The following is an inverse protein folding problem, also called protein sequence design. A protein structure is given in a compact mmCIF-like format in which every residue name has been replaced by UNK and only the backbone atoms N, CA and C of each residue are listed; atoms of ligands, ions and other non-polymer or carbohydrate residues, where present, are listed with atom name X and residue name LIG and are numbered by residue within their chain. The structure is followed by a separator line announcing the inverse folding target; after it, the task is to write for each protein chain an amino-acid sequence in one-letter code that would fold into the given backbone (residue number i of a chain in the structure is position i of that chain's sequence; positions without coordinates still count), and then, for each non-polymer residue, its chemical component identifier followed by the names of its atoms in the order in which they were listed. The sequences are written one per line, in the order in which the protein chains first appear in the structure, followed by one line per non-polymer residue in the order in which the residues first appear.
data_IF_220348653163
#
_entry.id   IF_220348653163
#
_cell.length_a   1.000
_cell.length_b   1.000
_cell.length_c   1.000
_cell.angle_alpha   90.00
_cell.angle_beta   90.00
_cell.angle_gamma   90.00
#
_symmetry.space_group_name_H-M   'P 1'
#
loop_
_entity.id
_entity.type
_entity.pdbx_description
1 polymer ?
#
# COMPACT_ATOMS: atom_id res chain seq x y z
N UNK A 1 8.68 -8.78 12.31
CA UNK A 1 7.94 -10.43 11.73
C UNK A 1 8.49 -10.28 9.43
N UNK A 2 9.22 -11.34 9.38
CA UNK A 2 9.53 -11.07 7.98
C UNK A 2 8.43 -12.15 7.65
N UNK A 3 8.42 -11.53 6.27
CA UNK A 3 7.04 -12.08 5.24
C UNK A 3 8.14 -12.80 3.54
N UNK A 4 8.03 -13.79 3.61
CA UNK A 4 8.51 -14.41 2.43
C UNK A 4 8.70 -14.19 1.35
N UNK A 5 8.92 -14.07 0.14
CA UNK A 5 8.54 -13.64 -1.21
C UNK A 5 7.60 -14.97 -1.50
N UNK A 6 7.36 -16.43 -0.64
CA UNK A 6 6.81 -17.44 -1.60
C UNK A 6 5.69 -16.98 -0.70
N UNK A 7 5.36 -16.68 0.04
CA UNK A 7 4.35 -16.49 1.19
C UNK A 7 3.58 -15.07 0.49
N UNK A 8 3.83 -14.71 -0.46
CA UNK A 8 2.95 -13.88 -1.27
C UNK A 8 2.71 -13.99 -2.44
N UNK A 9 0.90 -13.55 -2.70
CA UNK A 9 0.67 -13.77 -4.45
C UNK A 9 -0.13 -12.27 -4.70
N UNK A 10 0.60 -11.92 -6.03
CA UNK A 10 -0.39 -10.90 -6.66
C UNK A 10 -2.12 -11.12 -6.68
N UNK A 11 -2.38 -10.06 -6.40
CA UNK A 11 -3.81 -9.70 -6.50
C UNK A 11 -3.95 -9.14 -7.31
N UNK A 12 -5.34 -9.10 -8.19
CA UNK A 12 -6.12 -7.92 -9.41
C UNK A 12 -5.64 -6.27 -8.61
N UNK A 13 -5.19 -5.80 -9.21
CA UNK A 13 -5.45 -3.81 -8.78
C UNK A 13 -6.79 -3.72 -9.04
N UNK A 14 -7.32 -3.75 -9.64
CA UNK A 14 -8.41 -2.89 -10.46
C UNK A 14 -9.21 -3.58 -9.45
N UNK A 15 -10.63 -2.36 -8.58
CA UNK A 15 -11.46 -2.57 -7.89
C UNK A 15 -12.80 -2.22 -8.49
N UNK A 16 -13.76 -1.96 -8.58
CA UNK A 16 -14.75 -1.80 -9.17
C UNK A 16 -15.91 -1.27 -7.87
N UNK A 17 -15.69 -0.20 -6.99
CA UNK A 17 -17.01 0.16 -6.53
C UNK A 17 -18.01 0.72 -7.50
N UNK A 18 -19.57 0.61 -7.08
CA UNK A 18 -20.66 1.66 -7.19
C UNK A 18 -20.32 2.68 -6.20
N UNK A 19 -20.17 4.24 -7.02
CA UNK A 19 -20.24 5.43 -6.20
C UNK A 19 -21.83 5.84 -5.76
N UNK A 20 -22.50 5.85 -4.86
CA UNK A 20 -23.59 5.98 -4.20
C UNK A 20 -23.96 7.55 -5.09
N UNK A 21 -23.80 8.00 -5.91
CA UNK A 21 -24.62 9.53 -6.14
C UNK A 21 -24.27 9.62 -8.09
N UNK A 22 -24.07 8.78 -8.73
CA UNK A 22 -23.94 9.19 -10.39
C UNK A 22 -24.24 7.58 -11.39
N UNK A 23 -24.74 6.85 -10.34
CA UNK A 23 -24.93 5.19 -11.14
C UNK A 23 -23.47 5.24 -11.59
N UNK A 24 -22.88 5.90 -12.15
CA UNK A 24 -21.16 5.49 -12.27
C UNK A 24 -20.11 4.85 -11.23
N UNK A 25 -19.52 3.30 -12.11
CA UNK A 25 -18.87 2.61 -11.13
C UNK A 25 -17.15 3.62 -10.87
N UNK A 26 -17.39 3.41 -10.17
CA UNK A 26 -15.87 3.91 -9.47
C UNK A 26 -14.63 3.18 -9.62
N UNK A 27 -13.51 2.95 -10.00
CA UNK A 27 -12.77 2.06 -10.28
C UNK A 27 -11.67 2.83 -9.23
N UNK A 28 -11.73 1.79 -8.44
CA UNK A 28 -10.12 2.14 -7.59
C UNK A 28 -9.05 1.29 -7.77
N UNK A 29 -7.83 2.16 -8.79
CA UNK A 29 -6.77 1.47 -9.09
C UNK A 29 -5.82 1.46 -7.93
N UNK A 30 -5.24 -0.07 -7.18
CA UNK A 30 -4.11 -0.29 -6.65
C UNK A 30 -2.93 -0.33 -7.39
N UNK A 31 -1.58 -0.01 -7.03
CA UNK A 31 -0.51 -0.25 -7.82
C UNK A 31 -0.11 -1.92 -7.31
N UNK A 32 -0.09 -2.32 -6.24
CA UNK A 32 0.81 -3.38 -6.37
C UNK A 32 -0.27 -4.02 -5.19
N UNK A 33 -1.20 -4.97 -5.52
CA UNK A 33 -2.11 -5.60 -4.37
C UNK A 33 -1.01 -6.86 -4.10
N UNK A 34 -1.15 -7.40 -2.76
CA UNK A 34 -0.66 -8.46 -2.67
C UNK A 34 -1.53 -9.68 -1.53
N UNK A 35 -1.70 -10.90 -1.75
CA UNK A 35 -1.98 -11.46 -0.93
C UNK A 35 -0.66 -12.25 0.23
N UNK A 36 -0.98 -12.04 1.28
CA UNK A 36 0.16 -12.55 1.83
C UNK A 36 -0.34 -14.00 2.84
N UNK A 37 0.34 -15.30 3.24
CA UNK A 37 -0.57 -16.46 3.71
C UNK A 37 0.40 -16.85 4.67
N UNK A 38 0.39 -16.74 5.87
CA UNK A 38 1.53 -16.72 6.98
C UNK A 38 0.63 -17.93 8.18
N UNK A 39 1.27 -19.04 8.33
CA UNK A 39 0.53 -19.82 9.29
C UNK A 39 -1.31 -20.26 9.40
N UNK A 40 -1.44 -20.66 8.43
CA UNK A 40 -3.32 -20.71 7.97
C UNK A 40 -4.13 -19.22 8.26
N UNK A 41 -3.06 -18.02 8.22
CA UNK A 41 -3.87 -16.81 8.13
C UNK A 41 -3.65 -16.21 7.00
N UNK A 42 -3.80 -15.43 6.69
CA UNK A 42 -3.84 -14.26 5.47
C UNK A 42 -3.68 -12.90 5.88
N UNK A 43 -3.10 -12.11 4.81
CA UNK A 43 -3.56 -10.43 5.45
C UNK A 43 -3.48 -9.54 3.62
N UNK A 44 -3.81 -8.77 3.69
CA UNK A 44 -3.48 -8.06 2.21
C UNK A 44 -2.69 -7.16 2.59
N UNK A 45 -1.94 -6.90 1.22
CA UNK A 45 -0.43 -5.63 1.35
C UNK A 45 -1.25 -5.10 0.07
N UNK A 46 -0.95 -3.84 0.49
CA UNK A 46 -1.57 -2.87 -0.75
C UNK A 46 -0.26 -2.05 -0.98
N UNK A 47 0.66 -2.14 -1.42
CA UNK A 47 1.85 -1.02 -2.14
C UNK A 47 1.03 -0.11 -3.05
N UNK A 48 1.27 1.32 -3.07
CA UNK A 48 0.94 2.67 -3.62
C UNK A 48 2.19 3.61 -3.25
N UNK A 49 2.78 3.30 -4.63
CA UNK A 49 3.70 3.98 -5.53
C UNK A 49 3.61 5.88 -5.64
N UNK A 50 4.02 6.44 -4.85
CA UNK A 50 4.04 7.89 -4.73
C UNK A 50 5.16 8.82 -4.98
N UNK A 51 5.22 9.42 -6.25
CA UNK A 51 6.51 10.45 -7.05
C UNK A 51 5.89 11.87 -6.18
N UNK A 52 4.99 12.29 -6.66
CA UNK A 52 4.14 13.33 -6.09
C UNK A 52 3.41 13.44 -5.05
N UNK A 53 3.04 14.93 -4.79
CA UNK A 53 2.05 14.88 -3.95
C UNK A 53 0.61 14.85 -3.77
N UNK A 54 0.38 13.86 -3.16
CA UNK A 54 -1.00 13.38 -2.72
C UNK A 54 -1.78 13.47 -1.44
N UNK A 55 -2.10 14.90 -1.54
CA UNK A 55 -3.43 15.15 0.18
C UNK A 55 -4.26 14.50 0.43
N UNK A 56 -5.14 13.23 -0.41
CA UNK A 56 -5.89 12.46 -0.35
C UNK A 56 -6.08 10.97 0.19
N UNK A 57 -4.57 11.10 0.43
CA UNK A 57 -4.09 9.47 0.70
C UNK A 57 -5.01 9.09 1.25
N UNK A 58 -5.21 9.32 2.97
CA UNK A 58 -6.09 8.90 3.82
C UNK A 58 -7.48 8.61 3.03
N UNK A 59 -8.11 9.05 2.41
CA UNK A 59 -9.33 8.90 1.88
C UNK A 59 -9.52 7.94 0.71
N UNK A 60 -8.10 7.75 -0.14
CA UNK A 60 -8.38 6.33 -1.20
C UNK A 60 -7.70 5.37 -0.53
N UNK A 61 -6.96 5.75 0.49
CA UNK A 61 -6.60 4.19 1.84
C UNK A 61 -7.97 3.66 2.28
N UNK A 62 -8.68 4.49 2.68
CA UNK A 62 -10.43 3.95 2.87
C UNK A 62 -11.16 3.59 2.12
N UNK A 63 -11.25 3.71 0.38
CA UNK A 63 -11.87 3.64 -0.38
C UNK A 63 -11.20 1.68 -0.36
N UNK A 64 -9.66 1.96 -0.71
CA UNK A 64 -9.38 0.29 -0.77
C UNK A 64 -9.45 -0.67 0.11
N UNK A 65 -9.41 -0.23 1.52
CA UNK A 65 -9.60 -1.32 2.45
C UNK A 65 -11.31 -1.51 2.28
N UNK A 66 -12.05 -0.58 2.01
CA UNK A 66 -12.96 -0.65 1.94
C UNK A 66 -13.58 -1.87 0.79
N UNK A 67 -13.05 -1.88 -0.17
CA UNK A 67 -13.45 -2.67 -1.42
C UNK A 67 -12.68 -3.55 -0.98
N UNK A 68 -11.86 -4.14 -0.31
CA UNK A 68 -11.06 -5.36 -0.56
C UNK A 68 -11.68 -6.22 0.88
N UNK A 69 -12.49 -5.47 1.77
CA UNK A 69 -13.02 -5.97 3.01
C UNK A 69 -14.64 -6.20 2.50
N UNK A 70 -14.93 -5.62 1.43
CA UNK A 70 -16.55 -6.09 0.86
C UNK A 70 -16.36 -7.23 -0.12
N UNK A 71 -15.35 -7.18 -0.93
CA UNK A 71 -14.92 -8.58 -1.96
C UNK A 71 -14.61 -9.57 -0.82
N UNK A 72 -14.09 -9.75 0.28
CA UNK A 72 -14.14 -10.82 1.31
C UNK A 72 -15.62 -11.06 2.01
N UNK A 73 -16.22 -9.91 2.27
CA UNK A 73 -17.59 -10.44 2.28
C UNK A 73 -18.36 -11.21 1.34
N UNK A 74 -18.13 -10.69 0.22
CA UNK A 74 -19.01 -11.18 -0.75
C UNK A 74 -18.40 -12.88 -1.02
N UNK A 75 -16.99 -13.03 -1.21
CA UNK A 75 -16.23 -14.33 -1.01
C UNK A 75 -17.14 -15.53 0.05
N UNK A 76 -17.10 -14.77 1.44
CA UNK A 76 -17.69 -15.57 2.39
C UNK A 76 -19.32 -15.72 2.16
N UNK A 77 -19.79 -14.70 1.85
CA UNK A 77 -21.43 -14.83 1.71
C UNK A 77 -21.64 -15.94 0.49
N UNK A 78 -20.91 -16.15 -0.25
CA UNK A 78 -20.45 -16.98 -1.78
C UNK A 78 -20.72 -18.21 -1.02
N UNK A 79 -19.72 -18.78 -0.23
CA UNK A 79 -19.04 -20.26 0.52
C UNK A 79 -20.48 -20.27 1.49
N UNK A 80 -20.84 -18.99 2.38
CA UNK A 80 -21.96 -19.70 2.86
C UNK A 80 -23.29 -20.55 2.31
N UNK A 81 -23.46 -19.31 1.01
CA UNK A 81 -24.63 -20.12 0.15
C UNK A 81 -24.08 -21.56 -0.65
N UNK A 82 -22.87 -22.11 -0.77
CA UNK A 82 -23.13 -23.43 -1.55
C UNK A 82 -22.57 -23.78 -0.43
N UNK A 83 -22.69 -23.81 0.80
CA UNK A 83 -22.61 -25.19 1.83
C UNK A 83 -23.43 -24.67 2.95
N UNK A 84 -24.78 -24.32 2.37
CA UNK A 84 -26.09 -24.13 3.16
C UNK A 84 -25.57 -23.74 4.78
N UNK A 85 -24.74 -22.91 5.14
CA UNK A 85 -23.94 -22.87 6.46
C UNK A 85 -24.34 -20.80 6.41
N UNK A 86 -25.99 -21.07 6.52
CA UNK A 86 -26.42 -19.66 7.23
C UNK A 86 -26.86 -19.73 8.61
N UNK A 87 -25.83 -19.28 9.50
CA UNK A 87 -26.64 -18.93 11.09
C UNK A 87 -27.63 -18.21 11.07
N UNK A 88 -28.29 -16.94 9.89
CA UNK A 88 -29.32 -16.25 9.91
C UNK A 88 -30.05 -16.04 8.74
N UNK A 89 -30.93 -16.70 8.42
CA UNK A 89 -31.83 -16.31 6.80
C UNK A 89 -31.73 -14.63 7.02
N UNK A 90 -31.95 -13.31 7.55
CA UNK A 90 -32.00 -12.30 7.46
C UNK A 90 -30.76 -11.80 7.16
N UNK A 91 -29.91 -12.16 7.53
CA UNK A 91 -27.98 -11.67 7.68
C UNK A 91 -27.03 -12.29 7.15
N UNK A 92 -27.24 -13.02 5.69
CA UNK A 92 -26.39 -13.94 5.14
C UNK A 92 -25.83 -13.08 4.66
N UNK A 93 -24.38 -12.95 5.58
CA UNK A 93 -23.08 -11.91 5.17
C UNK A 93 -22.13 -13.29 6.15
N UNK A 94 -21.70 -12.79 6.58
CA UNK A 94 -20.81 -13.36 7.83
C UNK A 94 -21.57 -14.03 8.47
N UNK A 95 -20.85 -14.91 9.13
CA UNK A 95 -21.36 -16.04 10.45
C UNK A 95 -20.18 -15.56 11.65
N UNK A 96 -20.40 -16.06 13.00
CA UNK A 96 -20.41 -15.16 14.04
C UNK A 96 -18.51 -16.26 14.06
N UNK A 97 -18.50 -16.85 13.63
CA UNK A 97 -17.10 -17.89 13.07
C UNK A 97 -15.99 -17.04 12.32
N UNK A 98 -16.78 -16.26 11.67
CA UNK A 98 -15.97 -15.83 10.26
C UNK A 98 -15.30 -14.51 10.77
N UNK A 99 -13.92 -14.11 10.28
CA UNK A 99 -13.60 -13.12 10.27
C UNK A 99 -12.91 -12.94 8.72
N UNK A 100 -12.58 -11.42 8.64
CA UNK A 100 -11.91 -10.78 7.80
C UNK A 100 -10.51 -11.00 7.81
N UNK A 101 -9.66 -10.71 6.97
CA UNK A 101 -8.34 -10.84 7.00
C UNK A 101 -7.89 -9.12 6.66
N UNK A 102 -6.92 -8.84 7.60
CA UNK A 102 -6.61 -7.46 7.63
C UNK A 102 -5.88 -7.15 6.11
N UNK A 103 -6.19 -6.28 6.25
CA UNK A 103 -5.50 -5.23 4.83
C UNK A 103 -4.91 -4.05 5.05
N UNK A 104 -3.70 -4.23 4.69
CA UNK A 104 -2.67 -2.77 5.45
C UNK A 104 -2.33 -2.24 3.94
N UNK A 105 -2.26 -0.82 3.99
CA UNK A 105 -1.76 -0.16 2.66
C UNK A 105 0.08 0.74 3.59
N UNK A 106 0.79 0.09 2.20
CA UNK A 106 2.31 0.70 2.57
C UNK A 106 1.78 1.66 1.67
N UNK A 107 2.63 3.31 1.73
CA UNK A 107 2.93 4.32 0.55
C UNK A 107 4.31 4.23 0.75
N UNK A 108 5.13 4.03 -0.90
CA UNK A 108 6.39 4.13 -0.77
C UNK A 108 6.50 5.56 -1.56
N UNK A 109 7.01 6.33 -0.82
CA UNK A 109 7.44 7.61 -1.06
C UNK A 109 8.86 7.62 -1.91
N UNK A 110 8.78 8.15 -3.03
CA UNK A 110 10.13 7.89 -4.18
C UNK A 110 10.70 9.36 -3.84
N UNK A 111 10.24 10.21 -3.64
CA UNK A 111 10.66 11.61 -3.10
C UNK A 111 11.50 11.87 -2.69
N UNK A 112 12.55 13.17 -3.09
CA UNK A 112 13.61 13.02 -2.22
C UNK A 112 13.48 14.13 -1.09
N UNK A 113 12.30 14.20 -1.01
CA UNK A 113 11.34 15.24 0.38
C UNK A 113 10.80 14.10 0.96
N UNK A 114 10.58 14.09 2.25
CA UNK A 114 10.07 13.50 2.96
C UNK A 114 8.73 14.01 2.88
N UNK A 115 7.55 12.97 3.44
CA UNK A 115 6.30 13.03 3.45
C UNK A 115 5.35 13.90 4.08
N UNK A 116 5.16 15.15 3.81
CA UNK A 116 4.82 16.00 4.61
C UNK A 116 2.80 16.37 4.39
N UNK A 117 2.39 15.48 3.83
CA UNK A 117 0.68 15.42 3.95
C UNK A 117 0.40 14.61 4.49
N UNK A 118 -1.06 14.99 4.66
CA UNK A 118 -1.93 14.28 5.45
C UNK A 118 -1.45 12.72 5.53
N UNK A 119 -1.39 12.28 6.90
CA UNK A 119 -0.83 10.56 7.04
C UNK A 119 -2.27 10.30 8.25
N UNK A 120 -3.38 10.79 8.31
CA UNK A 120 -4.28 10.41 8.77
C UNK A 120 -5.53 10.97 8.17
N UNK A 121 -6.52 10.63 8.13
CA UNK A 121 -8.14 11.09 8.11
C UNK A 121 -8.14 12.38 8.77
N UNK A 122 -7.83 12.70 9.97
CA UNK A 122 -8.12 13.61 11.08
C UNK A 122 -7.29 14.90 10.47
N UNK A 123 -6.65 14.34 9.80
CA UNK A 123 -5.10 15.74 9.12
C UNK A 123 -5.88 16.63 8.00
N UNK A 124 -7.07 15.90 7.32
CA UNK A 124 -8.06 16.84 6.80
C UNK A 124 -9.42 16.88 7.42
N UNK A 125 -9.31 17.25 8.40
CA UNK A 125 -10.80 17.23 8.83
C UNK A 125 -10.81 18.68 8.83
N UNK A 126 -12.00 19.13 8.96
CA UNK A 126 -12.50 20.75 9.44
C UNK A 126 -13.08 20.71 10.56
N UNK A 127 -13.11 21.01 11.70
CA UNK A 127 -13.75 20.88 13.27
C UNK A 127 -14.24 22.20 13.22
N UNK A 128 -15.29 22.50 13.56
CA UNK A 128 -16.05 23.59 14.22
C UNK A 128 -15.52 23.80 15.53
N UNK A 129 -14.66 25.40 15.71
CA UNK A 129 -13.82 25.33 16.89
C UNK A 129 -14.37 25.25 18.51
N UNK A 130 -15.50 25.57 18.75
CA UNK A 130 -16.09 24.59 19.79
C UNK A 130 -16.46 23.36 20.06
N UNK A 131 -16.39 22.57 19.01
CA UNK A 131 -16.97 21.13 18.77
C UNK A 131 -15.84 19.70 18.54
N UNK A 132 -14.61 20.78 18.14
CA UNK A 132 -13.45 19.05 18.09
C UNK A 132 -13.15 18.35 19.05
N UNK A 133 -13.46 18.55 20.07
CA UNK A 133 -13.40 17.97 21.54
C UNK A 133 -14.44 16.65 21.47
N UNK A 134 -15.36 16.87 20.95
CA UNK A 134 -16.80 16.62 20.88
C UNK A 134 -16.83 15.30 20.00
N UNK A 135 -16.46 16.09 18.89
CA UNK A 135 -16.59 15.13 17.39
C UNK A 135 -15.40 14.00 17.32
N UNK A 136 -14.80 14.59 17.42
CA UNK A 136 -13.14 13.75 17.18
C UNK A 136 -13.04 12.46 17.66
N UNK A 137 -13.33 11.79 18.97
CA UNK A 137 -13.25 10.93 19.35
C UNK A 137 -14.59 9.95 18.93
N UNK A 138 -15.28 10.17 18.21
CA UNK A 138 -16.52 9.47 16.98
C UNK A 138 -15.96 9.42 15.70
N UNK A 139 -14.80 9.76 14.95
CA UNK A 139 -14.48 9.82 13.73
C UNK A 139 -13.11 8.88 14.19
N UNK A 140 -13.24 7.88 13.21
CA UNK A 140 -12.24 6.65 13.13
C UNK A 140 -11.00 7.18 12.87
N UNK A 141 -9.71 7.58 12.96
CA UNK A 141 -8.71 7.90 12.47
C UNK A 141 -8.00 6.77 11.32
N UNK A 142 -7.81 7.19 10.11
CA UNK A 142 -7.30 5.94 9.52
C UNK A 142 -6.50 6.87 9.32
N UNK A 143 -4.85 5.71 9.70
CA UNK A 143 -3.72 6.05 9.16
C UNK A 143 -2.76 5.37 8.17
N UNK A 144 -2.37 6.13 7.29
CA UNK A 144 -1.47 5.65 6.46
C UNK A 144 0.05 5.29 6.53
N UNK A 145 0.63 4.14 6.12
CA UNK A 145 1.89 3.80 6.87
C UNK A 145 2.75 4.37 5.76
N UNK A 146 4.08 5.57 5.98
CA UNK A 146 4.33 5.89 4.50
C UNK A 146 5.77 5.54 4.96
N UNK A 147 6.45 5.06 3.92
CA UNK A 147 7.90 4.73 4.01
C UNK A 147 8.70 5.85 3.06
N UNK A 148 9.08 6.21 3.70
CA UNK A 148 10.62 7.64 2.91
C UNK A 148 11.56 7.13 2.50
N UNK A 149 11.29 6.40 1.19
CA UNK A 149 12.84 5.80 0.68
C UNK A 149 13.94 6.53 0.33
N UNK A 150 13.80 7.86 0.09
CA UNK A 150 15.40 8.16 0.14
C UNK A 150 16.07 8.66 1.29
N UNK A 151 14.92 8.43 2.88
CA UNK A 151 15.95 8.93 4.35
C UNK A 151 15.79 7.52 4.46
N UNK A 152 15.86 6.64 4.46
CA UNK A 152 15.95 5.13 4.79
C UNK A 152 17.66 5.11 5.58
N UNK A 153 17.95 4.75 6.63
CA UNK A 153 18.93 4.71 7.10
C UNK A 153 20.03 3.11 6.69
N UNK A 154 21.04 3.29 6.45
CA UNK A 154 22.11 2.15 5.92
C UNK A 154 21.94 0.58 6.72
N UNK A 155 21.33 0.74 7.82
CA UNK A 155 20.55 -0.05 8.39
C UNK A 155 19.74 -1.22 8.00
N UNK A 156 18.69 -0.24 7.69
CA UNK A 156 17.28 -0.37 7.06
C UNK A 156 17.71 -0.62 5.74
N UNK A 157 18.84 -0.38 5.13
CA UNK A 157 18.63 -0.44 3.73
C UNK A 157 19.09 -1.69 3.40
N UNK A 158 20.24 -2.37 4.25
CA UNK A 158 21.08 -3.57 4.33
C UNK A 158 19.75 -4.93 4.49
N UNK A 159 18.81 -4.37 4.93
CA UNK A 159 17.33 -5.78 5.47
C UNK A 159 17.09 -5.76 4.31
N UNK A 160 17.29 -5.32 3.46
CA UNK A 160 16.28 -5.43 2.04
C UNK A 160 17.36 -6.68 1.13
N UNK A 161 16.56 -7.87 0.70
CA UNK A 161 17.31 -8.67 0.65
C UNK A 161 17.17 -8.78 -1.29
N UNK A 162 16.32 -8.18 -2.07
CA UNK A 162 16.13 -7.79 -3.17
C UNK A 162 17.03 -6.34 -3.84
N UNK A 163 16.43 -6.64 -5.10
CA UNK A 163 17.07 -5.53 -5.85
C UNK A 163 17.02 -4.38 -5.57
N UNK A 164 15.55 -4.29 -4.52
CA UNK A 164 14.93 -3.17 -4.31
C UNK A 164 15.84 -2.17 -3.35
N UNK A 165 17.05 -3.03 -2.43
CA UNK A 165 18.11 -2.55 -1.75
C UNK A 165 18.62 -1.54 -2.92
N UNK A 166 18.97 -1.74 -3.88
CA UNK A 166 19.86 -0.93 -5.03
C UNK A 166 18.98 0.11 -5.29
N UNK A 167 17.31 0.11 -5.04
CA UNK A 167 16.42 1.01 -5.90
C UNK A 167 17.04 2.54 -4.54
N UNK A 168 16.37 1.67 -3.44
CA UNK A 168 16.62 2.65 -2.21
C UNK A 168 17.79 3.29 -1.58
N UNK A 169 18.93 2.84 -2.10
CA UNK A 169 20.16 3.02 -1.81
C UNK A 169 20.88 4.56 -3.05
N UNK A 170 20.10 4.14 -4.65
CA UNK A 170 20.00 5.27 -5.45
C UNK A 170 19.51 6.56 -4.90
N UNK A 171 18.13 6.36 -4.26
CA UNK A 171 17.20 7.08 -3.73
C UNK A 171 17.94 7.80 -2.58
N UNK A 172 19.05 7.16 -1.69
CA UNK A 172 19.44 7.43 -0.90
C UNK A 172 20.31 8.96 -1.17
N UNK A 173 21.03 8.57 -2.39
CA UNK A 173 21.98 9.09 -2.69
C UNK A 173 21.94 11.05 -3.13
N UNK A 174 20.09 11.00 -3.34
CA UNK A 174 19.62 12.34 -3.95
C UNK A 174 19.78 12.34 -5.60
N UNK A 175 19.97 14.16 -5.58
CA UNK A 175 20.88 15.16 -5.98
C UNK A 175 22.30 15.50 -6.13
N UNK A 176 22.58 14.54 -5.41
CA UNK A 176 24.14 14.32 -5.02
C UNK A 176 25.13 13.72 -6.20
N UNK A 177 25.50 14.57 -6.77
CA UNK A 177 26.37 14.00 -7.98
C UNK A 177 27.20 13.10 -7.51
N UNK A 178 27.87 13.75 -6.44
CA UNK A 178 29.73 12.73 -6.19
C UNK A 178 29.10 11.47 -5.92
N UNK A 179 27.76 11.81 -4.93
CA UNK A 179 27.29 9.99 -4.49
C UNK A 179 26.61 9.46 -4.89
N UNK A 180 26.23 9.46 -6.29
CA UNK A 180 26.19 8.70 -7.13
C UNK A 180 26.94 8.21 -7.83
N UNK A 181 28.32 9.02 -8.34
CA UNK A 181 29.16 8.40 -9.00
C UNK A 181 29.96 7.59 -8.09
N UNK A 182 30.13 7.72 -6.34
CA UNK A 182 30.64 7.20 -5.94
C UNK A 182 29.93 5.68 -5.40
N UNK A 183 28.54 5.87 -5.41
CA UNK A 183 27.70 4.23 -5.57
C UNK A 183 27.90 3.32 -6.63
N UNK A 184 27.84 4.04 -7.89
CA UNK A 184 27.83 3.64 -9.19
C UNK A 184 29.20 2.63 -8.66
N UNK A 185 30.56 3.14 -8.57
CA UNK A 185 31.97 3.19 -8.62
C UNK A 185 32.52 1.99 -7.70
N UNK A 186 31.39 1.84 -6.40
CA UNK A 186 31.73 1.29 -5.46
C UNK A 186 30.72 0.21 -5.16
N UNK A 187 29.66 -0.10 -5.77
CA UNK A 187 28.78 -0.99 -5.65
C UNK A 187 29.11 -1.87 -6.36
N UNK A 188 29.10 -3.47 -6.20
CA UNK A 188 29.14 -4.52 -6.87
C UNK A 188 27.43 -4.86 -6.87
N UNK A 189 26.85 -5.04 -7.96
CA UNK A 189 25.55 -4.85 -8.61
C UNK A 189 25.59 -6.52 -8.68
N UNK A 190 24.65 -7.15 -7.96
CA UNK A 190 24.09 -8.43 -7.79
C UNK A 190 22.58 -8.75 -8.09
N UNK A 191 22.43 -8.46 -9.62
CA UNK A 191 20.40 -8.29 -9.55
C UNK A 191 20.06 -9.63 -9.78
N UNK A 192 18.86 -9.97 -9.33
CA UNK A 192 18.13 -11.56 -9.24
C UNK A 192 17.85 -10.54 -10.44
N UNK A 193 16.66 -9.53 -10.78
CA UNK A 193 15.89 -8.76 -11.84
C UNK A 193 16.59 -7.81 -12.76
N UNK A 194 17.93 -7.77 -13.44
CA UNK A 194 18.71 -6.79 -14.49
C UNK A 194 17.76 -5.97 -14.69
N UNK A 195 16.85 -6.48 -15.60
CA UNK A 195 16.20 -5.67 -16.72
C UNK A 195 15.15 -4.73 -15.89
N UNK A 196 14.31 -5.22 -14.99
CA UNK A 196 13.03 -4.38 -14.47
C UNK A 196 14.01 -3.58 -13.76
N UNK A 197 15.39 -3.83 -13.10
CA UNK A 197 16.62 -2.63 -12.22
C UNK A 197 16.43 -1.28 -13.45
N UNK A 198 16.86 -2.16 -14.86
CA UNK A 198 17.46 -0.74 -15.62
C UNK A 198 16.32 -0.30 -16.56
N UNK A 199 14.74 -0.59 -16.11
CA UNK A 199 13.65 -0.13 -16.91
C UNK A 199 13.40 1.22 -15.88
N UNK A 200 13.37 0.99 -14.52
CA UNK A 200 13.31 1.58 -13.26
C UNK A 200 14.20 2.55 -13.52
N UNK A 201 15.43 2.06 -13.46
CA UNK A 201 16.33 3.41 -13.60
C UNK A 201 16.59 4.67 -14.71
N UNK A 202 16.25 4.07 -15.75
CA UNK A 202 16.37 4.61 -17.15
C UNK A 202 14.61 5.48 -16.74
N UNK A 203 13.23 5.20 -15.98
CA UNK A 203 12.06 5.70 -15.82
C UNK A 203 12.44 7.06 -14.69
N UNK A 204 13.54 6.61 -14.00
CA UNK A 204 13.47 7.74 -12.81
C UNK A 204 14.31 8.90 -13.22
N UNK A 205 15.41 8.27 -14.28
CA UNK A 205 16.72 9.43 -14.64
C UNK A 205 16.17 10.11 -16.01
N UNK A 206 15.05 9.46 -16.54
CA UNK A 206 14.88 10.13 -18.03
C UNK A 206 15.59 9.77 -18.83
N UNK A 207 16.67 9.05 -18.74
CA UNK A 207 17.68 8.32 -19.41
C UNK A 207 17.50 7.38 -20.56
N UNK A 208 17.47 7.01 -21.42
CA UNK A 208 17.27 5.42 -22.21
C UNK A 208 18.70 5.00 -23.04
N UNK A 209 19.91 5.60 -21.73
CA UNK A 209 20.71 4.76 -22.51
C UNK A 209 21.54 3.43 -21.55
N UNK A 210 20.29 3.25 -20.43
CA UNK A 210 20.31 2.07 -19.63
C UNK A 210 19.85 0.68 -20.45
#
# INVERSE_FOLDING_TARGET
CYVLAEELSREPGEMITKAVSDDKLCQLQMDVPMKCKKHNRSFFLCLENQSDKNNVMPVRDMGYQHAKYMEQIKEAKESNRKTGNYPNPMTKELNDSQKLSPVITLVLNYSQKEWEKPRCLNDMLEFPEDMKCELEPWIPSYSVCVINLASQSETTIRQYQSDFKYIVRYLSCGNDRRKLDEYFQTTEFELDHPEAFLDWLSAVTNDTRY
#
